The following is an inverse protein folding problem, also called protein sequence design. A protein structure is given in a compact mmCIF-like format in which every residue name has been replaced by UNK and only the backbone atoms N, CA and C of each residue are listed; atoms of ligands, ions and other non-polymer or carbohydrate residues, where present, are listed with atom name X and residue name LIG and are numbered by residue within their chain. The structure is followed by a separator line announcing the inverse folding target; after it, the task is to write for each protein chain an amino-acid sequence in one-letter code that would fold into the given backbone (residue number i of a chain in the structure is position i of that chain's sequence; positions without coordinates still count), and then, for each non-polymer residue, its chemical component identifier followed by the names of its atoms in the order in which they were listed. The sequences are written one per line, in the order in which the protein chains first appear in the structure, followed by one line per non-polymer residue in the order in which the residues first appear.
data_IF_050310231687
#
_entry.id   IF_050310231687
#
_cell.length_a   1.000
_cell.length_b   1.000
_cell.length_c   1.000
_cell.angle_alpha   90.00
_cell.angle_beta   90.00
_cell.angle_gamma   90.00
#
_symmetry.space_group_name_H-M   'P 1'
#
loop_
_entity.id
_entity.type
_entity.pdbx_description
1 polymer ?
#
# COMPACT_ATOMS: atom_id res chain seq x y z
N UNK A 1 7.98 -11.77 14.02
CA UNK A 1 8.68 -12.49 15.26
C UNK A 1 8.75 -11.64 16.38
N UNK A 2 9.78 -10.89 15.74
CA UNK A 2 10.05 -9.83 17.37
C UNK A 2 9.12 -9.30 18.42
N UNK A 3 8.22 -8.56 17.98
CA UNK A 3 7.37 -8.13 18.54
C UNK A 3 6.29 -8.76 19.48
N UNK A 4 6.37 -10.23 18.65
CA UNK A 4 6.03 -11.57 20.04
C UNK A 4 6.20 -11.30 20.78
N UNK A 5 7.65 -11.77 20.67
CA UNK A 5 8.90 -11.93 21.79
C UNK A 5 8.78 -11.29 22.92
N UNK A 6 9.02 -9.36 22.36
CA UNK A 6 9.51 -8.55 23.24
C UNK A 6 7.59 -7.87 23.63
N UNK A 7 6.53 -8.32 22.88
CA UNK A 7 5.22 -8.26 24.48
C UNK A 7 5.19 -9.60 24.86
N UNK A 8 5.69 -10.89 24.65
CA UNK A 8 5.71 -12.01 25.65
C UNK A 8 6.57 -11.90 26.52
N UNK A 9 7.01 -11.44 26.60
CA UNK A 9 8.70 -10.91 27.99
C UNK A 9 8.51 -10.00 28.33
N UNK A 10 7.25 -8.79 27.90
CA UNK A 10 7.83 -7.06 28.42
C UNK A 10 8.06 -7.02 29.77
N UNK A 11 7.73 -8.19 30.63
CA UNK A 11 8.29 -7.96 32.32
C UNK A 11 9.41 -8.35 32.54
N UNK A 12 9.85 -9.46 31.52
CA UNK A 12 11.19 -10.09 31.81
C UNK A 12 12.14 -10.33 30.75
N UNK A 13 12.80 -9.10 30.31
CA UNK A 13 13.34 -8.85 28.76
C UNK A 13 14.74 -10.39 28.86
N UNK A 14 15.02 -11.02 30.18
CA UNK A 14 16.03 -12.09 30.22
C UNK A 14 15.66 -13.19 29.14
N UNK A 15 13.65 -13.89 29.55
CA UNK A 15 13.53 -14.58 28.54
C UNK A 15 13.53 -14.09 27.03
N UNK A 16 13.16 -13.06 26.86
CA UNK A 16 13.60 -12.96 25.48
C UNK A 16 14.58 -12.51 24.66
N UNK A 17 15.94 -12.86 25.56
CA UNK A 17 17.35 -13.44 24.87
C UNK A 17 17.56 -14.82 24.64
N UNK A 18 16.90 -15.62 26.07
CA UNK A 18 16.29 -17.03 26.10
C UNK A 18 15.81 -17.81 24.67
N UNK A 19 14.98 -17.16 24.73
CA UNK A 19 14.15 -17.35 23.48
C UNK A 19 14.47 -17.53 22.14
N UNK A 20 15.59 -15.87 21.98
CA UNK A 20 16.13 -16.02 20.87
C UNK A 20 17.29 -16.72 20.29
N UNK A 21 18.35 -17.26 21.92
CA UNK A 21 19.14 -18.77 21.56
C UNK A 21 18.22 -19.94 21.20
N UNK A 22 17.58 -19.86 21.43
CA UNK A 22 16.88 -21.30 21.46
C UNK A 22 16.16 -21.33 19.76
N UNK A 23 15.77 -20.08 19.14
CA UNK A 23 15.48 -20.21 18.15
C UNK A 23 16.32 -20.48 17.22
N UNK A 24 17.57 -19.52 17.52
CA UNK A 24 18.48 -19.89 16.35
C UNK A 24 19.74 -21.18 16.48
N UNK A 25 19.32 -21.58 17.68
CA UNK A 25 19.58 -22.91 18.25
C UNK A 25 18.97 -24.58 17.14
N UNK A 26 17.56 -23.74 16.60
CA UNK A 26 16.22 -24.55 16.52
C UNK A 26 15.94 -25.74 17.70
N UNK A 27 16.01 -25.36 18.77
CA UNK A 27 15.62 -26.24 19.31
C UNK A 27 13.53 -25.93 19.95
N UNK A 28 12.97 -27.03 19.33
CA UNK A 28 11.57 -26.52 19.57
C UNK A 28 11.12 -27.18 20.99
N UNK A 29 11.73 -28.13 21.34
CA UNK A 29 11.88 -28.70 23.25
C UNK A 29 12.26 -27.62 24.14
N UNK A 30 13.16 -27.18 23.86
CA UNK A 30 13.56 -26.20 25.08
C UNK A 30 12.87 -24.81 24.75
N UNK A 31 12.29 -24.73 23.32
CA UNK A 31 11.44 -23.54 23.62
C UNK A 31 9.97 -23.75 24.01
N UNK A 32 9.46 -24.86 24.15
CA UNK A 32 8.32 -25.17 24.93
C UNK A 32 8.72 -24.84 26.62
N UNK A 33 9.37 -25.67 26.96
CA UNK A 33 10.01 -25.62 28.42
C UNK A 33 10.04 -24.06 28.81
N UNK A 34 10.70 -23.07 28.24
CA UNK A 34 11.00 -21.84 28.16
C UNK A 34 9.52 -21.08 28.45
N UNK A 35 8.81 -21.30 27.57
CA UNK A 35 7.71 -20.84 27.43
C UNK A 35 6.80 -21.29 28.72
N UNK A 36 6.71 -22.91 29.54
CA UNK A 36 6.15 -23.48 30.48
C UNK A 36 6.79 -22.67 31.37
N UNK A 37 8.04 -22.68 31.77
CA UNK A 37 8.02 -22.01 32.78
C UNK A 37 7.55 -20.18 33.04
N UNK A 38 7.75 -19.75 31.64
CA UNK A 38 7.05 -18.18 31.83
C UNK A 38 5.88 -17.75 31.52
N UNK A 39 4.99 -19.15 31.53
CA UNK A 39 3.58 -18.94 31.75
C UNK A 39 2.93 -19.38 33.48
N UNK A 40 4.15 -20.06 33.68
CA UNK A 40 4.23 -20.49 35.37
C UNK A 40 4.08 -19.18 36.36
N UNK A 41 5.40 -18.24 35.64
CA UNK A 41 5.66 -17.35 36.43
C UNK A 41 4.54 -15.98 36.54
N UNK A 42 3.58 -16.20 35.41
CA UNK A 42 3.13 -14.96 34.48
C UNK A 42 1.88 -14.74 35.39
N UNK A 43 1.89 -13.40 36.20
CA UNK A 43 1.42 -12.68 37.47
C UNK A 43 0.39 -12.76 37.11
N UNK A 44 -0.08 -12.21 35.80
CA UNK A 44 -2.10 -11.77 35.56
C UNK A 44 -2.34 -12.64 34.11
N UNK A 45 -3.80 -12.41 34.12
CA UNK A 45 -4.09 -13.36 33.15
C UNK A 45 -3.70 -12.32 32.12
N UNK A 46 -3.65 -11.20 31.79
CA UNK A 46 -2.92 -10.36 30.51
C UNK A 46 -1.48 -10.84 30.38
N UNK A 47 -0.65 -10.86 31.39
CA UNK A 47 0.89 -11.69 30.68
C UNK A 47 1.06 -12.74 30.54
N UNK A 48 -0.31 -13.69 31.12
CA UNK A 48 -0.25 -14.98 30.45
C UNK A 48 -0.56 -15.59 28.98
N UNK A 49 -1.80 -14.28 28.47
CA UNK A 49 -2.49 -13.89 27.22
C UNK A 49 -1.58 -13.71 26.30
N UNK A 50 -0.02 -12.93 26.50
CA UNK A 50 0.33 -12.50 25.84
C UNK A 50 1.73 -13.77 25.65
N UNK A 51 2.11 -13.80 26.46
CA UNK A 51 2.80 -14.80 26.86
C UNK A 51 2.60 -16.75 25.60
N UNK A 52 1.04 -16.81 25.95
CA UNK A 52 0.34 -17.82 25.03
C UNK A 52 0.45 -17.90 23.65
N UNK A 53 -0.13 -16.13 23.57
CA UNK A 53 0.15 -15.46 22.38
C UNK A 53 1.82 -15.46 21.41
N UNK A 54 2.60 -15.03 21.84
CA UNK A 54 3.58 -15.22 21.73
C UNK A 54 3.94 -16.70 21.14
N UNK A 55 3.72 -17.61 22.22
CA UNK A 55 4.04 -19.25 21.97
C UNK A 55 3.36 -19.73 20.86
N UNK A 56 2.28 -19.22 20.85
CA UNK A 56 1.52 -19.99 19.63
C UNK A 56 1.71 -19.21 18.64
N UNK A 57 2.58 -18.25 18.02
CA UNK A 57 2.70 -17.45 17.08
C UNK A 57 4.29 -17.98 16.70
N UNK A 58 4.97 -18.24 17.61
CA UNK A 58 6.50 -19.07 16.83
C UNK A 58 5.89 -19.95 16.21
N UNK A 59 5.75 -20.86 17.35
CA UNK A 59 5.95 -22.37 17.14
C UNK A 59 4.87 -22.90 15.91
N UNK A 60 3.79 -21.96 15.44
CA UNK A 60 3.02 -21.95 14.20
C UNK A 60 3.96 -21.56 12.82
N UNK A 61 4.93 -21.33 13.33
CA UNK A 61 6.10 -20.49 12.47
C UNK A 61 7.27 -21.33 12.19
N UNK A 62 7.30 -22.54 13.06
CA UNK A 62 8.33 -23.30 13.43
C UNK A 62 8.93 -23.50 12.07
N UNK A 63 8.04 -24.24 11.12
CA UNK A 63 9.00 -24.79 10.10
C UNK A 63 9.92 -23.57 9.17
N UNK A 64 9.36 -22.47 8.96
CA UNK A 64 10.17 -21.47 8.38
C UNK A 64 11.19 -21.19 9.49
N UNK A 65 11.57 -21.25 10.80
CA UNK A 65 12.28 -21.18 11.52
C UNK A 65 14.10 -22.24 11.14
N UNK A 66 13.00 -23.01 11.13
CA UNK A 66 13.87 -24.65 10.43
C UNK A 66 14.78 -24.20 8.98
N UNK A 67 13.49 -23.72 8.25
CA UNK A 67 14.64 -23.70 6.84
C UNK A 67 15.15 -22.04 6.64
N UNK A 68 14.93 -21.13 7.39
CA UNK A 68 15.75 -20.01 7.87
C UNK A 68 17.61 -20.64 8.35
N UNK A 69 17.51 -21.21 8.76
CA UNK A 69 18.38 -21.94 10.11
C UNK A 69 19.10 -22.85 8.74
N UNK A 70 18.42 -23.92 8.06
CA UNK A 70 18.89 -24.69 7.26
C UNK A 70 19.48 -24.36 5.89
N UNK A 71 19.10 -23.39 5.32
CA UNK A 71 19.09 -22.58 4.05
C UNK A 71 19.95 -21.68 4.17
N UNK A 72 20.97 -21.70 3.34
CA UNK A 72 22.70 -20.45 3.40
C UNK A 72 21.90 -19.62 2.59
N UNK A 73 20.88 -19.57 1.79
CA UNK A 73 21.06 -18.92 0.78
C UNK A 73 19.54 -17.72 1.63
N UNK A 74 19.18 -18.23 2.55
CA UNK A 74 18.15 -17.07 3.50
C UNK A 74 19.24 -16.33 3.93
N UNK A 75 19.09 -14.81 3.30
CA UNK A 75 19.57 -13.34 3.89
C UNK A 75 18.65 -13.19 4.91
N UNK A 76 19.16 -12.65 5.98
CA UNK A 76 18.09 -12.51 6.75
C UNK A 76 17.57 -10.77 6.97
N UNK A 77 16.27 -11.02 5.93
CA UNK A 77 15.52 -10.07 5.56
C UNK A 77 14.21 -10.41 6.43
N UNK A 78 13.84 -8.90 6.75
CA UNK A 78 12.49 -8.66 7.47
C UNK A 78 11.66 -9.15 5.96
N UNK A 79 10.95 -9.97 5.35
CA UNK A 79 10.25 -9.93 4.56
C UNK A 79 9.03 -8.97 4.40
N UNK A 80 8.46 -8.87 5.71
CA UNK A 80 7.23 -8.45 6.09
C UNK A 80 7.69 -6.88 6.16
N UNK A 81 8.38 -6.63 6.89
CA UNK A 81 8.80 -4.94 7.34
C UNK A 81 9.11 -4.57 5.64
N UNK A 82 10.10 -4.85 5.03
CA UNK A 82 10.20 -4.74 3.35
C UNK A 82 8.89 -4.43 2.61
N UNK A 83 8.10 -5.66 2.54
CA UNK A 83 6.82 -5.37 1.87
C UNK A 83 6.03 -4.05 2.56
N UNK A 84 5.78 -4.09 3.67
CA UNK A 84 4.89 -3.14 4.90
C UNK A 84 5.84 -1.86 4.01
N UNK A 85 6.60 -1.62 4.24
CA UNK A 85 7.80 -0.53 3.52
C UNK A 85 7.12 0.20 1.95
N UNK A 86 7.33 -0.94 1.57
CA UNK A 86 6.65 -0.72 -0.58
C UNK A 86 5.50 -0.21 -0.42
N UNK A 87 4.54 -1.06 0.24
CA UNK A 87 3.13 -0.92 0.39
C UNK A 87 2.65 0.48 0.99
N UNK A 88 3.19 0.09 2.05
CA UNK A 88 2.57 1.45 3.05
C UNK A 88 2.52 2.79 2.28
N UNK A 89 3.79 3.39 1.84
CA UNK A 89 3.96 4.46 1.22
C UNK A 89 3.23 4.89 -0.06
N UNK A 90 2.23 4.18 0.01
CA UNK A 90 0.84 4.34 -1.55
C UNK A 90 -0.43 4.47 -0.47
N UNK A 91 -0.42 2.85 -0.11
CA UNK A 91 -1.65 2.86 0.82
C UNK A 91 -2.19 3.51 2.06
N UNK A 92 -1.04 3.66 3.17
CA UNK A 92 -1.29 4.34 4.26
C UNK A 92 -1.07 6.24 4.65
N UNK A 93 -0.06 6.37 3.22
CA UNK A 93 -0.31 7.93 3.18
C UNK A 93 -1.24 8.32 2.04
N UNK A 94 -2.05 8.81 2.82
CA UNK A 94 -3.26 9.83 1.61
C UNK A 94 -4.15 8.70 1.55
N UNK A 95 -5.24 7.92 2.25
CA UNK A 95 -6.10 6.87 2.18
C UNK A 95 -7.26 7.34 1.40
N UNK A 96 -6.78 6.62 -0.25
CA UNK A 96 -7.85 6.75 -0.90
C UNK A 96 -8.76 5.38 -0.80
N UNK A 97 -10.43 5.77 -1.01
CA UNK A 97 -10.73 4.61 -1.45
C UNK A 97 -10.77 3.74 -2.48
N UNK A 98 -9.71 2.85 -2.17
CA UNK A 98 -9.61 1.95 -3.17
C UNK A 98 -10.32 0.83 -3.63
N UNK A 99 -10.25 0.29 -4.78
CA UNK A 99 -11.84 -0.96 -4.96
C UNK A 99 -11.12 -2.12 -4.88
N UNK A 100 -11.36 -2.98 -4.69
CA UNK A 100 -10.23 -4.29 -4.20
C UNK A 100 -9.61 -4.96 -5.73
N UNK A 101 -10.08 -4.73 -7.11
CA UNK A 101 -9.25 -4.50 -8.19
C UNK A 101 -7.97 -3.06 -8.45
N UNK A 102 -8.49 -2.12 -7.73
CA UNK A 102 -7.61 -0.68 -7.92
C UNK A 102 -6.66 -0.99 -6.84
N UNK A 103 -7.04 -1.47 -5.72
CA UNK A 103 -5.70 -2.54 -4.88
C UNK A 103 -4.35 -3.24 -5.20
N UNK A 104 -5.26 -4.34 -5.76
CA UNK A 104 -4.28 -5.36 -6.73
C UNK A 104 -3.53 -4.67 -7.74
N UNK A 105 -3.82 -4.24 -8.87
CA UNK A 105 -3.18 -3.20 -9.29
C UNK A 105 -2.45 -2.50 -8.91
N UNK A 106 -2.73 -1.27 -8.12
CA UNK A 106 -1.55 -0.78 -7.52
C UNK A 106 -1.14 -1.29 -5.97
N UNK A 107 -0.79 -2.43 -5.78
CA UNK A 107 0.19 -3.31 -5.07
C UNK A 107 1.16 -3.50 -6.13
N UNK A 108 0.31 -4.14 -7.01
CA UNK A 108 1.44 -4.92 -8.33
C UNK A 108 2.51 -3.52 -8.86
N UNK A 109 2.00 -2.92 -9.57
CA UNK A 109 2.74 -1.20 -9.91
C UNK A 109 4.00 -1.06 -8.83
N UNK A 110 3.93 -0.49 -7.37
CA UNK A 110 4.61 -0.43 -6.19
C UNK A 110 6.06 -1.56 -6.47
N UNK A 111 5.69 -2.98 -6.40
CA UNK A 111 6.19 -3.96 -6.51
C UNK A 111 7.37 -3.42 -7.64
N UNK A 112 6.69 -3.81 -8.70
CA UNK A 112 7.45 -3.42 -10.09
C UNK A 112 8.04 -2.31 -10.18
N UNK A 113 7.79 -1.08 -9.78
CA UNK A 113 8.78 0.08 -9.35
C UNK A 113 10.14 0.15 -8.67
N UNK A 114 9.53 -0.93 -7.36
CA UNK A 114 10.80 -0.77 -6.44
C UNK A 114 11.87 -1.98 -7.18
N UNK A 115 11.23 -2.80 -7.99
CA UNK A 115 12.12 -4.07 -8.37
C UNK A 115 13.00 -3.47 -9.93
N UNK A 116 13.06 -1.79 -10.07
CA UNK A 116 13.85 -0.87 -11.22
C UNK A 116 12.89 -0.91 -12.19
N UNK A 117 11.33 -1.36 -12.16
CA UNK A 117 10.38 -1.50 -13.46
C UNK A 117 10.29 0.08 -13.74
N UNK A 118 10.42 0.00 -14.93
CA UNK A 118 10.06 1.92 -15.29
C UNK A 118 8.15 1.88 -15.78
N UNK A 119 7.39 2.36 -14.81
CA UNK A 119 6.24 2.51 -15.01
C UNK A 119 5.81 3.37 -16.27
N UNK A 120 6.43 4.24 -16.83
CA UNK A 120 6.40 4.53 -18.90
C UNK A 120 6.41 3.77 -19.74
N UNK A 121 6.72 2.85 -19.42
CA UNK A 121 6.73 1.74 -20.31
C UNK A 121 5.50 0.37 -20.18
N UNK A 122 4.65 0.61 -18.97
CA UNK A 122 3.52 -0.13 -18.37
C UNK A 122 2.34 0.47 -19.32
N UNK A 123 1.86 0.23 -20.25
CA UNK A 123 0.90 0.24 -21.22
C UNK A 123 -0.14 1.57 -20.79
N UNK A 124 -0.30 1.48 -19.60
CA UNK A 124 -1.96 2.34 -18.94
C UNK A 124 -1.37 3.46 -19.08
N UNK A 125 -0.24 3.95 -19.40
CA UNK A 125 0.11 5.48 -19.96
C UNK A 125 0.76 5.53 -21.17
N UNK A 126 0.55 4.22 -22.39
CA UNK A 126 0.19 4.64 -23.49
C UNK A 126 -0.67 5.36 -23.58
N UNK A 127 -0.91 6.55 -23.64
CA UNK A 127 -2.17 7.68 -24.06
C UNK A 127 -2.83 7.22 -25.42
N UNK A 128 -3.75 6.15 -25.53
CA UNK A 128 -4.30 5.95 -26.49
C UNK A 128 -4.64 7.70 -26.78
N UNK A 129 -3.93 8.27 -27.92
CA UNK A 129 -4.16 9.40 -28.43
C UNK A 129 -5.05 8.99 -29.84
N UNK A 130 -5.91 7.89 -29.33
CA UNK A 130 -7.44 8.13 -29.87
C UNK A 130 -8.02 9.35 -28.52
N UNK A 131 -7.45 10.27 -28.05
CA UNK A 131 -8.27 11.58 -27.63
C UNK A 131 -9.44 11.98 -28.74
N UNK A 132 -10.57 12.23 -27.90
CA UNK A 132 -11.75 11.98 -29.04
C UNK A 132 -10.97 13.41 -29.66
N UNK A 133 -11.23 12.88 -30.96
CA UNK A 133 -11.20 13.93 -31.93
C UNK A 133 -11.98 14.06 -32.24
N UNK A 134 -12.76 15.14 -31.47
CA UNK A 134 -14.00 15.77 -32.07
C UNK A 134 -13.52 17.01 -33.07
N UNK A 135 -14.84 16.18 -34.35
CA UNK A 135 -14.23 17.44 -35.82
C UNK A 135 -14.54 18.33 -35.38
N UNK A 136 -13.53 18.83 -36.16
CA UNK A 136 -13.82 20.76 -36.07
C UNK A 136 -14.92 21.52 -36.10
N UNK A 137 -15.46 20.50 -37.20
CA UNK A 137 -17.11 20.72 -37.97
C UNK A 137 -18.19 20.71 -36.85
N UNK A 138 -17.91 19.39 -35.80
CA UNK A 138 -18.96 19.28 -34.63
C UNK A 138 -18.93 20.25 -33.73
N UNK A 139 -17.74 20.68 -33.41
CA UNK A 139 -17.65 21.73 -32.31
C UNK A 139 -18.32 23.13 -32.86
N UNK A 140 -18.08 23.69 -34.41
CA UNK A 140 -18.19 24.76 -34.78
C UNK A 140 -19.81 24.83 -34.22
N UNK A 141 -20.55 23.54 -34.94
CA UNK A 141 -22.10 23.22 -34.94
C UNK A 141 -22.38 23.69 -33.27
N UNK A 142 -21.72 23.13 -32.13
CA UNK A 142 -22.48 23.00 -30.96
C UNK A 142 -22.43 24.54 -30.82
N UNK A 143 -20.91 24.92 -30.90
CA UNK A 143 -20.83 26.64 -30.40
C UNK A 143 -21.85 27.28 -31.31
N UNK A 144 -22.53 27.05 -32.56
CA UNK A 144 -23.55 28.05 -32.84
C UNK A 144 -24.37 27.29 -32.62
N UNK A 145 -24.95 26.40 -31.94
CA UNK A 145 -26.49 25.80 -31.70
C UNK A 145 -26.21 26.46 -29.91
N UNK A 146 -25.11 26.45 -29.03
CA UNK A 146 -25.43 27.23 -28.06
C UNK A 146 -25.65 28.44 -28.04
N UNK A 147 -25.10 29.69 -29.23
CA UNK A 147 -25.32 30.27 -29.09
C UNK A 147 -26.50 31.24 -29.81
N UNK A 148 -27.46 30.25 -30.13
CA UNK A 148 -28.42 30.67 -30.93
C UNK A 148 -29.82 29.88 -29.48
N UNK A 149 -29.16 29.43 -29.30
CA UNK A 149 -30.58 28.43 -28.04
C UNK A 149 -30.20 29.58 -26.32
N UNK A 150 -28.99 30.19 -26.15
CA UNK A 150 -28.48 30.33 -24.85
C UNK A 150 -28.20 32.03 -25.13
N UNK A 151 -29.01 33.07 -24.58
CA UNK A 151 -28.77 34.49 -24.75
C UNK A 151 -27.39 34.78 -24.25
N UNK A 152 -26.57 33.58 -23.45
CA UNK A 152 -25.61 33.76 -22.18
C UNK A 152 -24.71 33.71 -23.23
N UNK A 153 -22.96 34.28 -23.21
CA UNK A 153 -21.91 34.53 -23.08
C UNK A 153 -21.46 33.62 -22.46
N UNK A 154 -20.27 33.28 -23.54
CA UNK A 154 -19.14 31.96 -22.45
C UNK A 154 -18.48 32.79 -21.30
N UNK A 155 -18.44 33.79 -21.50
CA UNK A 155 -17.72 35.06 -20.56
C UNK A 155 -18.05 34.74 -19.36
N UNK A 156 -19.83 34.21 -19.16
CA UNK A 156 -20.76 34.92 -17.52
C UNK A 156 -20.45 32.94 -17.19
N UNK A 157 -19.66 32.20 -17.70
CA UNK A 157 -19.73 30.24 -16.91
C UNK A 157 -18.79 31.23 -15.44
N UNK A 158 -19.18 30.91 -14.41
CA UNK A 158 -18.96 30.87 -13.40
C UNK A 158 -17.28 30.18 -13.06
N UNK A 159 -17.55 29.02 -13.31
CA UNK A 159 -16.51 28.00 -13.33
C UNK A 159 -15.15 28.75 -14.44
N UNK A 160 -14.99 29.28 -15.32
CA UNK A 160 -14.17 30.18 -15.74
C UNK A 160 -13.83 31.34 -15.54
N UNK A 161 -14.07 31.94 -14.06
CA UNK A 161 -14.00 33.26 -13.38
C UNK A 161 -13.73 32.74 -12.04
N UNK A 162 -13.60 31.55 -11.77
CA UNK A 162 -13.24 31.17 -10.15
C UNK A 162 -11.93 30.82 -10.11
N UNK A 163 -10.86 30.86 -10.84
CA UNK A 163 -9.36 30.68 -11.17
C UNK A 163 -8.93 29.79 -10.72
N UNK A 164 -9.89 28.75 -10.32
CA UNK A 164 -9.40 27.27 -9.67
C UNK A 164 -9.42 26.40 -10.96
N UNK A 165 -8.09 25.59 -11.03
CA UNK A 165 -8.03 24.59 -12.36
C UNK A 165 -8.21 23.19 -12.45
N UNK A 166 -9.50 23.06 -12.71
CA UNK A 166 -10.22 21.93 -12.52
C UNK A 166 -10.48 21.04 -14.08
N UNK A 167 -10.61 19.88 -14.14
CA UNK A 167 -11.05 19.05 -15.49
C UNK A 167 -11.72 19.94 -16.26
N UNK A 168 -13.05 20.18 -15.90
CA UNK A 168 -14.05 21.11 -16.30
C UNK A 168 -13.88 22.79 -16.70
N UNK A 169 -12.63 23.19 -15.86
CA UNK A 169 -12.26 24.62 -16.27
C UNK A 169 -11.39 24.17 -17.42
N UNK A 170 -10.33 23.15 -17.54
CA UNK A 170 -9.65 22.99 -18.56
C UNK A 170 -10.26 22.69 -20.08
N UNK A 171 -11.12 22.04 -19.76
CA UNK A 171 -11.97 21.58 -21.00
C UNK A 171 -13.08 23.22 -21.73
N UNK A 172 -13.51 23.81 -20.65
CA UNK A 172 -14.32 24.73 -20.80
C UNK A 172 -13.11 26.36 -21.42
N UNK A 173 -12.17 26.42 -20.87
CA UNK A 173 -10.82 26.75 -21.21
C UNK A 173 -10.21 26.84 -22.68
N UNK A 174 -10.32 25.33 -22.99
CA UNK A 174 -9.57 25.17 -24.50
C UNK A 174 -11.15 25.74 -25.12
N UNK A 175 -12.43 25.73 -25.23
CA UNK A 175 -13.54 26.08 -25.69
C UNK A 175 -13.22 27.49 -26.03
N UNK A 176 -13.13 28.16 -25.61
CA UNK A 176 -13.09 29.64 -24.85
C UNK A 176 -11.51 30.27 -25.55
N UNK A 177 -10.88 29.82 -25.11
CA UNK A 177 -9.59 30.37 -25.62
C UNK A 177 -8.90 29.60 -27.07
N UNK A 178 -8.85 28.01 -27.09
CA UNK A 178 -7.95 27.76 -28.79
C UNK A 178 -9.73 28.08 -29.74
N UNK A 179 -9.09 28.96 -30.69
CA UNK A 179 -9.33 28.38 -31.42
C UNK A 179 -9.29 27.41 -32.15
N UNK A 180 -9.87 26.50 -32.71
CA UNK A 180 -9.81 25.42 -33.49
C UNK A 180 -10.01 26.52 -34.79
N UNK A 181 -9.01 27.16 -35.23
CA UNK A 181 -8.74 27.42 -36.64
C UNK A 181 -7.11 26.65 -36.87
#
# INVERSE_FOLDING_TARGET
MNKYIIRGTAKREEYGKKIWGVINEGDKKALREIFKELLNIAETKTENGRAKEARRHILNNWEGIVIYKEDEDVIGFSAEGYISHVLSARLSSRSLGWSKEGLKIMSKLRVFSRNGGNLKEISIYKKDIKAFKLSKNKIKDTIKRINNSSREGINHITILNIGKVTPIYTVLKSIKYENII
#
